data_IF_352185426502
#
_entry.id   IF_352185426502
#
_cell.length_a   1.000
_cell.length_b   1.000
_cell.length_c   1.000
_cell.angle_alpha   90.00
_cell.angle_beta   90.00
_cell.angle_gamma   90.00
#
_symmetry.space_group_name_H-M   'P 1'
#
loop_
_entity.id
_entity.type
_entity.pdbx_description
1 polymer ?
#
# COMPACT_ATOMS: atom_id res chain seq x y z
N UNK A 1 70.62 19.02 -4.21
CA UNK A 1 71.14 19.93 -4.76
C UNK A 1 70.06 19.71 -6.18
N UNK A 2 70.32 20.54 -6.82
CA UNK A 2 69.81 20.54 -8.34
C UNK A 2 67.92 20.51 -8.72
N UNK A 3 67.35 21.47 -9.08
CA UNK A 3 67.45 23.03 -9.52
C UNK A 3 66.30 22.62 -10.98
N UNK A 4 65.45 23.42 -11.18
CA UNK A 4 64.02 23.01 -12.53
C UNK A 4 65.08 23.37 -13.25
N UNK A 5 64.94 23.16 -14.89
CA UNK A 5 64.76 23.12 -15.65
C UNK A 5 63.82 23.43 -16.95
N UNK A 6 63.63 24.36 -17.89
CA UNK A 6 62.59 25.17 -18.57
C UNK A 6 61.53 24.73 -19.52
N UNK A 7 60.65 25.36 -19.88
CA UNK A 7 60.02 25.10 -20.99
C UNK A 7 60.57 25.58 -22.35
N UNK A 8 60.61 24.97 -23.47
CA UNK A 8 60.91 26.00 -24.86
C UNK A 8 59.25 26.66 -25.71
N UNK A 9 59.46 27.64 -25.69
CA UNK A 9 58.80 27.96 -26.61
C UNK A 9 59.17 28.53 -28.00
N UNK A 10 58.58 28.12 -28.75
CA UNK A 10 58.96 28.61 -30.01
C UNK A 10 57.69 27.69 -31.06
N UNK A 11 56.65 28.99 -31.61
CA UNK A 11 56.99 29.59 -32.74
C UNK A 11 56.41 29.05 -34.13
N UNK A 12 55.56 30.23 -34.56
CA UNK A 12 55.08 30.25 -35.99
C UNK A 12 54.25 29.41 -36.96
N UNK A 13 53.55 30.72 -37.19
CA UNK A 13 53.07 30.85 -38.57
C UNK A 13 52.58 29.75 -39.22
N UNK A 14 51.15 29.68 -39.90
CA UNK A 14 51.12 29.21 -41.69
C UNK A 14 49.41 29.93 -41.10
N UNK A 15 48.92 30.33 -42.10
CA UNK A 15 48.24 30.69 -43.19
C UNK A 15 46.79 30.42 -43.47
N UNK A 16 46.23 30.88 -43.15
CA UNK A 16 44.26 30.51 -43.16
C UNK A 16 43.92 31.23 -44.47
N UNK A 17 43.59 30.37 -45.69
CA UNK A 17 43.12 31.35 -46.64
C UNK A 17 41.59 31.46 -46.40
N UNK A 18 41.49 33.05 -46.43
CA UNK A 18 39.75 33.29 -46.25
C UNK A 18 39.75 32.83 -47.92
N UNK A 19 38.26 32.40 -47.44
CA UNK A 19 36.96 32.39 -48.56
C UNK A 19 36.42 30.95 -48.73
N UNK A 20 35.62 30.54 -47.82
CA UNK A 20 34.04 30.01 -48.82
C UNK A 20 33.11 29.69 -47.71
N UNK A 21 32.04 30.39 -47.69
CA UNK A 21 30.58 29.60 -47.78
C UNK A 21 30.36 29.51 -46.06
N UNK A 22 29.89 30.16 -45.12
CA UNK A 22 28.61 29.51 -44.05
C UNK A 22 27.73 28.99 -44.79
N UNK A 23 27.58 27.69 -44.01
CA UNK A 23 26.47 27.08 -44.14
C UNK A 23 25.61 27.66 -43.51
N UNK A 24 24.28 28.64 -44.12
CA UNK A 24 23.34 28.88 -43.05
C UNK A 24 22.51 27.67 -41.95
N UNK A 25 22.90 28.05 -41.07
CA UNK A 25 22.10 26.87 -40.07
C UNK A 25 20.60 27.16 -40.09
N UNK A 26 19.94 26.63 -40.59
CA UNK A 26 18.45 26.58 -40.09
C UNK A 26 18.30 26.12 -39.27
N UNK A 27 17.98 27.23 -38.12
CA UNK A 27 17.59 26.91 -37.10
C UNK A 27 16.14 25.97 -37.48
N UNK A 28 15.91 24.69 -36.30
CA UNK A 28 15.23 24.06 -36.14
C UNK A 28 13.86 24.75 -35.63
N UNK A 29 12.93 25.15 -36.65
CA UNK A 29 11.53 25.61 -36.31
C UNK A 29 11.04 25.10 -35.36
N UNK A 30 11.51 25.56 -33.65
CA UNK A 30 10.66 25.10 -32.23
C UNK A 30 9.94 25.69 -32.12
N UNK A 31 8.34 25.42 -32.64
CA UNK A 31 7.13 25.40 -31.64
C UNK A 31 6.20 24.48 -32.43
N UNK A 32 6.17 23.09 -32.85
CA UNK A 32 4.49 22.86 -32.61
C UNK A 32 4.45 22.79 -31.42
N UNK A 33 3.50 23.63 -31.08
CA UNK A 33 2.50 23.97 -29.99
C UNK A 33 1.97 22.24 -29.15
N UNK A 34 1.99 21.64 -28.16
CA UNK A 34 1.65 20.46 -27.86
C UNK A 34 -0.06 20.72 -28.24
N UNK A 35 -0.60 19.29 -29.16
CA UNK A 35 -1.99 19.23 -29.27
C UNK A 35 -2.65 19.34 -27.60
N UNK A 36 -3.60 20.94 -26.82
CA UNK A 36 -4.22 20.45 -25.75
C UNK A 36 -5.17 19.38 -25.84
N UNK A 37 -5.28 18.59 -26.58
CA UNK A 37 -6.00 17.42 -26.68
C UNK A 37 -5.72 16.09 -26.60
N UNK A 38 -4.20 15.82 -26.92
CA UNK A 38 -3.72 15.06 -26.43
C UNK A 38 -3.41 14.35 -24.87
N UNK A 39 -3.86 12.90 -24.16
CA UNK A 39 -3.88 12.76 -22.93
C UNK A 39 -2.85 12.46 -23.04
N UNK A 40 -1.45 13.15 -21.66
CA UNK A 40 -0.43 13.30 -21.38
C UNK A 40 -0.20 11.82 -21.06
N UNK A 41 1.08 10.98 -21.44
CA UNK A 41 1.29 9.41 -20.85
C UNK A 41 1.03 9.22 -19.29
N UNK A 42 1.01 10.32 -18.57
CA UNK A 42 1.09 10.23 -17.48
C UNK A 42 -0.40 10.05 -17.05
N UNK A 43 -1.19 11.04 -17.54
CA UNK A 43 -2.78 11.08 -17.06
C UNK A 43 -3.49 9.77 -17.90
N UNK A 44 -2.93 8.85 -18.46
CA UNK A 44 -3.47 7.97 -19.50
C UNK A 44 -3.08 7.22 -18.44
N UNK A 45 -1.89 6.51 -17.96
CA UNK A 45 -1.98 5.26 -16.70
C UNK A 45 -2.32 5.77 -15.45
N UNK A 46 -2.57 7.17 -15.26
CA UNK A 46 -3.34 7.17 -14.03
C UNK A 46 -4.77 6.38 -14.28
N UNK A 47 -5.60 6.81 -15.15
CA UNK A 47 -6.99 6.18 -15.55
C UNK A 47 -7.20 5.25 -15.57
N UNK A 48 -6.02 4.49 -16.26
CA UNK A 48 -5.78 3.27 -16.55
C UNK A 48 -5.59 2.02 -14.51
N UNK A 49 -4.97 3.21 -13.65
CA UNK A 49 -4.75 2.39 -12.67
C UNK A 49 -5.90 2.74 -11.47
N UNK A 50 -6.91 3.64 -12.02
CA UNK A 50 -8.46 3.91 -11.56
C UNK A 50 -8.88 3.06 -12.13
N UNK A 51 -8.69 2.40 -13.34
CA UNK A 51 -10.15 1.56 -13.78
C UNK A 51 -9.44 0.10 -13.22
N UNK A 52 -8.39 -0.48 -13.04
CA UNK A 52 -7.94 -1.36 -12.18
C UNK A 52 -8.51 -1.71 -10.82
N UNK A 53 -8.19 -0.42 -10.42
CA UNK A 53 -8.81 -0.67 -8.74
C UNK A 53 -10.23 -1.01 -8.50
N UNK A 54 -10.77 -0.19 -9.75
CA UNK A 54 -12.53 -0.02 -9.83
C UNK A 54 -13.04 -1.58 -9.87
N UNK A 55 -12.40 -1.86 -10.89
CA UNK A 55 -12.40 -3.76 -11.27
C UNK A 55 -12.09 -4.72 -9.70
N UNK A 56 -10.97 -4.33 -9.35
CA UNK A 56 -10.75 -5.33 -8.36
C UNK A 56 -10.97 -4.49 -6.98
N UNK A 57 -11.85 -3.79 -6.40
CA UNK A 57 -12.86 -3.52 -5.56
C UNK A 57 -14.32 -4.26 -6.02
N UNK A 58 -14.50 -4.24 -7.44
CA UNK A 58 -15.78 -4.93 -7.63
C UNK A 58 -16.02 -6.48 -7.41
N UNK A 59 -14.46 -7.23 -7.57
CA UNK A 59 -14.17 -8.54 -7.77
C UNK A 59 -13.68 -8.70 -6.10
N UNK A 60 -13.30 -8.12 -5.10
CA UNK A 60 -13.13 -8.40 -3.83
C UNK A 60 -14.45 -8.27 -2.95
N UNK A 61 -15.56 -7.27 -3.46
CA UNK A 61 -17.27 -7.75 -3.24
C UNK A 61 -17.78 -8.39 -3.70
N UNK A 62 -17.52 -8.99 -4.53
CA UNK A 62 -18.05 -10.35 -5.43
C UNK A 62 -17.45 -11.28 -4.18
N UNK A 63 -16.50 -11.67 -4.15
CA UNK A 63 -16.15 -12.19 -3.61
C UNK A 63 -16.39 -12.84 -1.61
N UNK A 64 -17.24 -11.48 -1.19
CA UNK A 64 -17.16 -11.71 -0.08
C UNK A 64 -18.71 -11.56 -0.10
N UNK A 65 -19.57 -11.49 -1.32
CA UNK A 65 -20.82 -12.39 -0.85
C UNK A 65 -21.09 -13.80 -1.42
N UNK A 66 -19.83 -14.26 -2.30
CA UNK A 66 -19.70 -15.68 -2.22
C UNK A 66 -19.39 -16.08 -1.24
N UNK A 67 -18.43 -15.78 -0.70
CA UNK A 67 -18.07 -16.58 0.94
C UNK A 67 -19.13 -16.31 1.75
N UNK A 68 -20.05 -15.57 1.72
CA UNK A 68 -21.33 -15.82 2.69
C UNK A 68 -22.44 -16.90 2.50
N UNK A 69 -22.68 -16.47 0.48
CA UNK A 69 -23.15 -17.60 -0.03
C UNK A 69 -22.84 -19.05 0.63
N UNK A 70 -21.65 -19.60 0.08
CA UNK A 70 -21.38 -20.41 0.91
C UNK A 70 -21.10 -21.09 2.02
N UNK A 71 -21.31 -20.11 2.90
CA UNK A 71 -21.23 -20.29 4.29
C UNK A 71 -22.62 -20.76 4.78
N UNK A 72 -23.73 -20.46 3.67
CA UNK A 72 -25.29 -20.62 3.98
C UNK A 72 -25.21 -21.79 3.20
N UNK A 73 -24.47 -22.57 2.49
CA UNK A 73 -24.70 -23.81 1.31
C UNK A 73 -24.27 -25.14 2.64
N UNK A 74 -23.69 -24.32 3.90
CA UNK A 74 -22.88 -25.37 5.01
C UNK A 74 -21.68 -25.72 5.15
N UNK A 75 -21.00 -25.23 4.38
CA UNK A 75 -19.33 -25.06 4.10
C UNK A 75 -18.87 -24.11 5.02
N UNK A 76 -17.81 -24.79 5.94
CA UNK A 76 -17.47 -24.35 6.94
C UNK A 76 -16.66 -23.02 6.03
N UNK A 77 -16.48 -21.63 6.93
CA UNK A 77 -15.62 -20.38 6.76
C UNK A 77 -14.11 -20.68 6.82
N UNK A 78 -13.66 -21.90 7.77
CA UNK A 78 -11.71 -22.28 7.02
C UNK A 78 -12.15 -23.22 5.85
N UNK A 79 -12.06 -24.02 5.67
CA UNK A 79 -12.81 -24.64 4.33
C UNK A 79 -12.72 -23.49 3.46
N UNK A 80 -13.64 -22.46 3.40
CA UNK A 80 -14.19 -21.69 2.27
C UNK A 80 -12.61 -20.94 1.69
N UNK A 81 -11.73 -20.51 3.04
CA UNK A 81 -10.37 -19.49 3.22
C UNK A 81 -9.30 -20.65 2.77
N UNK A 82 -9.85 -22.13 2.68
CA UNK A 82 -8.39 -22.63 1.84
C UNK A 82 -8.85 -22.84 0.78
N UNK A 83 -9.82 -23.35 0.08
CA UNK A 83 -10.47 -23.09 -1.06
C UNK A 83 -10.17 -21.82 -1.95
N UNK A 84 -10.20 -20.48 -1.35
CA UNK A 84 -9.58 -19.55 -1.55
C UNK A 84 -8.73 -19.31 -1.96
N UNK A 85 -7.49 -19.48 -0.92
CA UNK A 85 -6.07 -19.67 -1.13
C UNK A 85 -5.44 -20.70 -2.46
N UNK A 86 -6.14 -21.84 -2.39
CA UNK A 86 -5.49 -23.14 -3.24
C UNK A 86 -6.58 -22.69 -4.75
N UNK A 87 -7.38 -22.30 -4.75
CA UNK A 87 -8.02 -22.00 -6.50
C UNK A 87 -7.97 -20.18 -6.88
N UNK A 88 -7.26 -19.45 -5.40
CA UNK A 88 -6.45 -18.18 -6.34
C UNK A 88 -4.94 -17.90 -6.31
N UNK A 89 -4.48 -19.39 -6.27
CA UNK A 89 -2.81 -19.28 -6.90
C UNK A 89 -3.31 -19.35 -8.77
N UNK A 90 -4.42 -19.98 -8.77
CA UNK A 90 -4.34 -20.11 -10.24
C UNK A 90 -4.08 -19.47 -11.13
N UNK A 91 -4.49 -17.88 -11.51
CA UNK A 91 -3.96 -16.72 -11.94
C UNK A 91 -2.33 -16.25 -11.85
N UNK A 92 -1.91 -17.22 -10.68
CA UNK A 92 0.03 -16.84 -10.27
C UNK A 92 0.55 -17.83 -11.16
N UNK A 93 -0.43 -18.94 -11.47
CA UNK A 93 0.75 -20.14 -12.01
C UNK A 93 1.01 -19.77 -13.38
N UNK A 94 0.59 -18.79 -14.10
CA UNK A 94 1.57 -18.07 -15.52
C UNK A 94 2.63 -17.51 -14.89
N UNK A 95 2.85 -16.79 -14.40
CA UNK A 95 3.82 -16.01 -13.44
C UNK A 95 5.14 -16.92 -13.13
N UNK A 96 5.07 -17.87 -12.39
CA UNK A 96 5.54 -19.05 -11.93
C UNK A 96 6.53 -19.45 -12.94
N UNK A 97 5.64 -19.81 -14.07
CA UNK A 97 6.35 -20.77 -15.30
C UNK A 97 7.15 -19.76 -16.08
N UNK A 98 7.12 -18.24 -15.88
CA UNK A 98 7.80 -17.69 -16.29
C UNK A 98 9.52 -17.07 -16.02
N UNK A 99 9.05 -16.80 -14.73
CA UNK A 99 9.89 -16.44 -13.44
C UNK A 99 11.02 -17.89 -13.02
N UNK A 100 10.50 -18.82 -13.06
CA UNK A 100 10.97 -20.05 -12.33
C UNK A 100 11.03 -19.99 -10.86
N UNK A 101 11.75 -20.67 -9.79
CA UNK A 101 12.54 -20.63 -8.76
C UNK A 101 12.79 -19.97 -8.02
N UNK A 102 13.44 -18.50 -9.14
CA UNK A 102 13.76 -17.52 -8.31
C UNK A 102 13.23 -16.86 -7.13
N UNK A 103 11.68 -16.59 -7.12
CA UNK A 103 11.14 -15.88 -6.21
C UNK A 103 11.39 -16.70 -4.83
N UNK A 104 12.18 -18.20 -4.89
CA UNK A 104 12.14 -18.72 -3.51
C UNK A 104 13.29 -18.69 -2.57
N UNK A 105 13.71 -17.98 -3.33
CA UNK A 105 15.18 -17.23 -2.45
C UNK A 105 14.85 -16.09 -1.45
N UNK A 106 14.84 -15.82 -0.38
CA UNK A 106 14.53 -15.22 0.19
C UNK A 106 15.32 -15.07 1.64
N UNK A 107 15.89 -14.41 2.29
CA UNK A 107 17.16 -14.05 3.43
C UNK A 107 16.30 -13.66 4.65
N UNK A 108 15.17 -13.58 4.68
CA UNK A 108 14.20 -12.84 6.07
C UNK A 108 12.78 -14.09 5.99
N UNK A 109 13.46 -15.51 6.20
CA UNK A 109 12.78 -16.49 6.07
C UNK A 109 11.48 -16.29 7.73
N UNK A 110 12.23 -15.87 8.55
CA UNK A 110 11.13 -15.52 10.06
C UNK A 110 10.73 -14.77 9.51
N UNK A 111 10.33 -13.47 9.24
CA UNK A 111 9.79 -12.36 8.93
C UNK A 111 8.47 -12.52 7.95
N UNK A 112 8.77 -13.56 7.02
CA UNK A 112 7.84 -13.90 5.99
C UNK A 112 6.49 -14.80 6.48
N UNK A 113 7.22 -16.14 7.80
CA UNK A 113 6.76 -16.96 7.79
C UNK A 113 5.59 -16.05 9.30
N UNK A 114 6.17 -15.29 10.30
CA UNK A 114 5.48 -14.92 11.05
C UNK A 114 4.10 -13.77 10.67
N UNK A 115 4.57 -13.26 9.35
CA UNK A 115 3.63 -12.51 8.47
C UNK A 115 2.64 -13.53 7.90
N UNK A 116 2.85 -14.69 7.46
CA UNK A 116 1.89 -15.72 6.91
C UNK A 116 1.08 -16.62 8.07
N UNK A 117 1.74 -16.49 8.91
CA UNK A 117 0.82 -17.34 10.36
C UNK A 117 -0.17 -15.89 10.90
N UNK A 118 0.52 -14.82 10.78
CA UNK A 118 -0.62 -13.84 11.69
C UNK A 118 -2.14 -13.41 10.32
N UNK A 119 -1.36 -13.32 9.20
CA UNK A 119 -2.47 -13.49 7.90
C UNK A 119 -3.38 -14.31 8.05
N UNK A 120 -2.63 -15.82 8.14
CA UNK A 120 -3.73 -16.72 8.20
C UNK A 120 -4.99 -16.66 9.45
N UNK A 121 -4.83 -15.77 10.14
CA UNK A 121 -5.70 -15.89 11.69
C UNK A 121 -6.17 -14.96 11.88
N UNK A 122 -5.51 -13.83 10.57
CA UNK A 122 -6.53 -12.96 10.54
C UNK A 122 -7.69 -13.16 9.72
N UNK A 123 -7.38 -13.65 8.32
CA UNK A 123 -8.05 -14.43 6.92
C UNK A 123 -9.38 -15.42 7.73
N UNK A 124 -8.90 -16.00 8.52
CA UNK A 124 -9.80 -16.96 9.44
C UNK A 124 -10.65 -16.17 10.32
N UNK A 125 -10.17 -15.72 10.91
CA UNK A 125 -11.52 -14.55 12.02
C UNK A 125 -12.14 -13.62 10.97
N UNK A 126 -12.30 -13.31 9.48
CA UNK A 126 -12.30 -12.36 8.83
C UNK A 126 -13.39 -13.14 7.98
N UNK A 127 -13.26 -14.10 7.13
CA UNK A 127 -14.21 -14.98 6.52
C UNK A 127 -15.43 -15.59 7.68
N UNK A 128 -15.12 -16.03 9.00
CA UNK A 128 -16.17 -16.48 9.87
C UNK A 128 -16.90 -15.28 9.92
N UNK A 129 -16.43 -14.14 10.68
CA UNK A 129 -16.65 -12.84 10.63
C UNK A 129 -17.94 -12.75 9.41
N UNK A 130 -17.58 -12.54 7.90
CA UNK A 130 -18.40 -12.41 6.82
C UNK A 130 -19.62 -13.92 6.77
N UNK A 131 -19.48 -15.04 7.50
CA UNK A 131 -20.41 -16.21 7.53
C UNK A 131 -21.78 -15.35 8.23
N UNK A 132 -21.52 -15.01 9.29
CA UNK A 132 -22.39 -14.36 10.56
C UNK A 132 -22.65 -13.07 10.39
N UNK A 133 -22.26 -12.34 10.03
CA UNK A 133 -22.13 -10.67 10.13
C UNK A 133 -22.93 -10.58 9.00
N UNK A 134 -23.56 -9.28 9.06
CA UNK A 134 -23.53 -8.37 7.66
C UNK A 134 -22.34 -7.78 6.95
N UNK A 135 -22.50 -7.91 5.93
CA UNK A 135 -21.69 -7.50 4.62
C UNK A 135 -21.01 -6.50 4.72
N UNK A 136 -21.63 -5.09 4.60
CA UNK A 136 -21.54 -3.98 4.75
C UNK A 136 -20.83 -3.79 6.14
N UNK A 137 -21.15 -3.80 6.99
CA UNK A 137 -20.39 -4.06 8.42
C UNK A 137 -19.26 -4.58 8.70
N UNK A 138 -18.86 -5.69 8.30
CA UNK A 138 -17.67 -6.53 7.86
C UNK A 138 -16.93 -5.61 7.14
N UNK A 139 -17.04 -5.01 6.14
CA UNK A 139 -16.56 -4.67 4.86
C UNK A 139 -15.89 -2.91 5.38
N UNK A 140 -16.73 -2.41 6.00
CA UNK A 140 -16.45 -1.11 6.75
C UNK A 140 -15.65 -1.12 7.81
N UNK A 141 -15.91 -1.83 8.95
CA UNK A 141 -14.65 -2.40 9.48
C UNK A 141 -13.73 -2.59 9.23
N UNK A 142 -13.37 -3.47 7.97
CA UNK A 142 -12.17 -3.64 7.76
C UNK A 142 -11.33 -2.89 7.13
N UNK A 143 -11.80 -1.61 6.43
CA UNK A 143 -10.87 -0.49 6.17
C UNK A 143 -9.97 0.29 7.51
N UNK A 144 -10.60 -0.39 8.84
CA UNK A 144 -9.62 0.49 9.92
C UNK A 144 -8.25 -0.41 10.38
N UNK A 145 -7.86 -1.26 9.26
CA UNK A 145 -6.73 -2.01 9.21
C UNK A 145 -5.34 -0.65 8.99
N UNK A 146 -5.63 0.44 8.03
CA UNK A 146 -4.25 1.47 7.97
C UNK A 146 -4.40 1.81 9.93
N UNK A 147 -5.62 2.28 10.03
CA UNK A 147 -5.82 3.06 11.17
C UNK A 147 -4.98 2.39 12.38
N UNK A 148 -4.92 0.69 12.59
CA UNK A 148 -4.42 -0.06 13.27
C UNK A 148 -2.82 0.28 13.30
N UNK A 149 -2.46 0.27 11.88
CA UNK A 149 -1.38 0.22 10.74
C UNK A 149 -0.79 1.29 11.64
N UNK A 150 -1.66 2.66 11.88
CA UNK A 150 -0.83 3.74 12.28
C UNK A 150 -0.17 3.95 13.33
N UNK A 151 -1.09 3.20 14.69
CA UNK A 151 -1.08 3.35 16.00
C UNK A 151 0.38 2.03 16.03
N UNK A 152 0.45 0.85 15.47
CA UNK A 152 1.19 0.10 15.74
C UNK A 152 2.78 1.04 14.98
N UNK A 153 2.30 1.59 14.35
CA UNK A 153 4.33 2.09 14.11
C UNK A 153 4.54 3.08 14.83
N UNK A 154 3.68 3.91 15.86
CA UNK A 154 4.25 4.59 16.91
C UNK A 154 4.14 3.77 18.01
N UNK A 155 3.66 2.74 18.03
CA UNK A 155 4.18 1.35 19.39
C UNK A 155 5.49 1.13 18.85
N UNK A 156 5.49 0.25 17.84
CA UNK A 156 6.79 -0.10 17.21
C UNK A 156 7.93 0.51 16.76
N UNK A 157 7.81 1.45 15.43
CA UNK A 157 8.89 1.52 15.20
C UNK A 157 9.16 3.49 15.86
N UNK A 158 8.66 3.41 16.88
CA UNK A 158 9.28 4.85 17.31
C UNK A 158 8.60 5.99 16.46
N UNK A 159 7.71 5.90 15.59
CA UNK A 159 7.40 6.99 14.44
C UNK A 159 6.74 8.15 15.65
N UNK A 160 7.28 9.34 15.28
CA UNK A 160 7.09 10.52 15.99
C UNK A 160 5.58 10.77 15.09
N UNK A 161 4.04 11.08 15.95
CA UNK A 161 2.91 11.50 14.87
C UNK A 161 2.74 12.70 15.16
N UNK A 162 2.24 14.18 14.66
CA UNK A 162 2.03 15.35 14.98
C UNK A 162 0.02 15.14 14.85
N UNK A 163 -0.07 16.13 16.04
CA UNK A 163 -1.46 16.17 16.43
C UNK A 163 -2.11 16.48 15.36
N UNK A 164 -2.19 16.14 14.13
CA UNK A 164 -3.08 15.99 13.05
C UNK A 164 -3.47 14.73 12.83
N UNK A 165 -2.39 13.95 12.98
CA UNK A 165 -2.75 12.19 12.34
C UNK A 165 -3.17 11.78 13.47
N UNK A 166 -3.12 12.34 14.59
CA UNK A 166 -3.78 11.51 15.97
C UNK A 166 -5.27 12.26 15.57
N UNK A 167 -5.62 13.14 15.68
CA UNK A 167 -7.22 13.26 15.04
C UNK A 167 -7.79 12.59 14.12
N UNK A 168 -6.87 12.20 13.06
CA UNK A 168 -7.35 11.30 12.22
C UNK A 168 -7.34 9.75 12.41
N UNK A 169 -6.53 9.23 13.52
CA UNK A 169 -6.95 8.28 13.91
C UNK A 169 -7.69 8.09 15.07
N UNK A 170 -8.05 8.81 16.24
CA UNK A 170 -9.12 9.06 17.28
C UNK A 170 -10.72 9.53 16.11
N UNK A 171 -10.75 9.81 15.34
CA UNK A 171 -12.07 9.82 14.06
C UNK A 171 -12.01 8.25 13.85
N UNK A 172 -11.14 8.01 13.01
CA UNK A 172 -11.59 6.20 12.71
C UNK A 172 -11.39 5.63 13.23
N UNK A 173 -11.40 5.50 14.76
CA UNK A 173 -11.33 4.35 16.15
C UNK A 173 -13.16 4.85 16.35
N UNK A 174 -13.35 6.56 16.43
CA UNK A 174 -15.01 7.09 17.02
C UNK A 174 -15.56 6.12 15.97
N UNK A 175 -15.59 6.21 14.90
CA UNK A 175 -16.28 5.14 13.75
C UNK A 175 -16.17 3.70 13.79
N UNK A 176 -14.95 3.25 14.07
CA UNK A 176 -15.01 1.83 14.38
C UNK A 176 -16.33 1.73 15.52
N UNK A 177 -16.29 2.47 17.05
CA UNK A 177 -16.98 2.74 17.98
C UNK A 177 -18.29 2.92 17.55
N UNK A 178 -19.20 3.35 16.52
CA UNK A 178 -20.46 4.09 16.09
C UNK A 178 -20.66 2.82 15.37
N UNK A 179 -19.94 1.93 14.75
CA UNK A 179 -20.52 0.72 13.83
C UNK A 179 -20.55 -0.28 15.11
N UNK A 180 -20.02 -0.19 16.10
CA UNK A 180 -19.88 -1.54 17.00
C UNK A 180 -21.15 -1.70 18.18
N UNK A 181 -21.28 -0.12 18.13
CA UNK A 181 -21.96 0.59 19.27
C UNK A 181 -22.28 -0.08 20.63
N UNK A 182 -21.03 -0.13 21.04
CA UNK A 182 -20.70 -1.07 22.37
C UNK A 182 -22.20 -0.67 23.78
N UNK A 183 -22.35 -1.47 24.20
CA UNK A 183 -23.61 -1.14 24.95
C UNK A 183 -24.85 -0.91 25.13
N UNK A 184 -24.87 -0.65 23.48
CA UNK A 184 -26.45 -0.68 22.96
C UNK A 184 -26.72 -1.51 22.51
N UNK A 185 -26.22 -2.81 21.84
CA UNK A 185 -26.00 -4.05 21.00
C UNK A 185 -25.47 -4.82 21.79
N UNK A 186 -26.47 -6.27 22.12
CA UNK A 186 -25.30 -7.28 22.36
C UNK A 186 -24.10 -7.35 21.55
N UNK A 187 -22.69 -7.78 22.37
CA UNK A 187 -22.00 -8.14 22.10
C UNK A 187 -21.95 -9.04 20.77
N UNK A 188 -21.54 -8.98 20.02
CA UNK A 188 -21.62 -9.49 18.22
C UNK A 188 -20.39 -10.20 18.07
N UNK A 189 -20.37 -11.57 18.01
CA UNK A 189 -19.05 -11.84 17.60
C UNK A 189 -18.35 -11.59 16.21
N UNK A 190 -19.27 -11.30 15.01
CA UNK A 190 -18.80 -11.12 14.37
C UNK A 190 -18.23 -9.84 13.70
N UNK A 191 -18.63 -8.73 14.02
CA UNK A 191 -17.86 -7.18 14.05
C UNK A 191 -16.60 -7.16 15.04
N UNK A 192 -16.41 -8.19 16.10
CA UNK A 192 -15.18 -8.60 17.04
C UNK A 192 -14.29 -9.08 16.31
N UNK A 193 -14.49 -9.93 15.54
CA UNK A 193 -13.55 -10.95 15.14
C UNK A 193 -13.21 -9.85 13.39
N UNK A 194 -13.92 -8.94 13.21
CA UNK A 194 -13.43 -7.77 11.96
C UNK A 194 -12.33 -7.17 12.58
N UNK A 195 -12.57 -6.49 13.84
CA UNK A 195 -11.70 -5.54 14.37
C UNK A 195 -10.33 -6.41 15.06
N UNK A 196 -10.68 -7.60 14.83
CA UNK A 196 -9.13 -8.41 15.59
C UNK A 196 -7.93 -8.58 14.21
N UNK A 197 -9.45 -9.18 13.36
CA UNK A 197 -8.66 -9.39 11.88
C UNK A 197 -7.75 -8.60 11.12
N UNK A 198 -8.35 -6.67 11.68
CA UNK A 198 -7.95 -5.84 11.26
C UNK A 198 -6.85 -4.98 11.98
N UNK A 199 -6.32 -4.95 13.57
CA UNK A 199 -5.70 -5.26 14.21
C UNK A 199 -4.25 -5.94 13.48
N UNK A 200 -4.47 -7.30 13.15
CA UNK A 200 -3.88 -8.21 12.96
C UNK A 200 -3.10 -7.97 11.40
N UNK A 201 -3.96 -7.65 10.28
CA UNK A 201 -3.52 -6.93 9.35
C UNK A 201 -2.75 -5.83 8.82
N UNK A 202 -2.90 -4.79 10.05
CA UNK A 202 -2.27 -3.10 10.69
C UNK A 202 -1.01 -4.07 10.95
N UNK A 203 -0.37 -4.81 12.26
CA UNK A 203 0.86 -5.88 12.61
C UNK A 203 0.90 -5.94 11.12
N UNK A 204 0.74 -6.60 9.75
CA UNK A 204 1.08 -7.27 8.82
C UNK A 204 1.49 -6.09 7.36
N UNK A 205 0.92 -4.68 7.49
CA UNK A 205 1.22 -4.16 6.83
C UNK A 205 2.71 -3.38 7.75
N UNK A 206 2.99 -2.98 8.97
CA UNK A 206 4.30 -2.91 9.57
C UNK A 206 5.73 -4.18 9.06
N UNK A 207 4.76 -5.31 9.23
CA UNK A 207 5.91 -6.38 8.86
C UNK A 207 6.57 -6.03 7.28
N UNK A 208 5.52 -5.76 6.10
CA UNK A 208 5.96 -5.25 5.13
C UNK A 208 6.67 -3.96 5.36
N UNK A 209 6.34 -3.06 6.14
CA UNK A 209 7.45 -1.71 5.76
C UNK A 209 9.11 -2.63 6.24
N UNK A 210 9.07 -3.57 7.32
CA UNK A 210 10.12 -4.14 8.10
C UNK A 210 11.05 -5.05 6.17
N UNK A 211 10.49 -5.36 5.81
CA UNK A 211 10.54 -6.15 4.52
C UNK A 211 10.87 -6.00 3.55
N UNK A 212 10.99 -4.44 2.80
CA UNK A 212 11.04 -3.71 1.75
C UNK A 212 12.09 -4.08 0.96
N UNK A 213 13.00 -5.55 1.33
CA UNK A 213 14.13 -5.44 0.87
C UNK A 213 13.67 -7.05 -0.71
N UNK A 214 12.47 -7.44 -0.15
CA UNK A 214 12.20 -8.65 -1.06
C UNK A 214 11.20 -8.38 -1.82
N UNK A 215 11.34 -8.83 -2.83
CA UNK A 215 10.35 -8.76 -4.10
C UNK A 215 8.41 -9.23 -4.06
N UNK A 216 8.46 -8.24 -4.21
CA UNK A 216 6.57 -8.56 -4.47
C UNK A 216 6.05 -10.11 -4.70
N UNK A 217 6.63 -10.74 -5.91
CA UNK A 217 6.48 -11.99 -6.02
C UNK A 217 6.63 -12.85 -4.77
N UNK A 218 8.35 -12.50 -4.18
CA UNK A 218 8.27 -13.20 -3.32
C UNK A 218 7.38 -13.13 -2.63
N UNK A 219 7.66 -11.90 -1.70
CA UNK A 219 6.19 -12.39 -0.78
C UNK A 219 5.42 -12.96 -0.88
N UNK A 220 4.50 -12.65 -1.89
CA UNK A 220 3.17 -13.50 -2.71
C UNK A 220 3.31 -14.67 -2.27
N UNK A 221 3.98 -15.36 -2.63
CA UNK A 221 4.29 -16.76 -2.65
C UNK A 221 4.60 -17.68 -1.40
N UNK A 222 5.50 -16.79 -0.45
CA UNK A 222 5.68 -17.18 0.67
C UNK A 222 4.81 -17.35 1.61
N UNK A 223 3.69 -15.81 1.23
CA UNK A 223 2.45 -15.94 2.09
C UNK A 223 1.45 -17.01 1.81
N UNK A 224 1.43 -17.89 0.69
CA UNK A 224 0.83 -18.46 0.04
C UNK A 224 0.74 -19.72 0.36
N UNK A 225 2.36 -20.32 0.79
CA UNK A 225 3.22 -21.62 1.04
C UNK A 225 2.51 -21.53 2.17
N UNK A 226 2.66 -20.38 3.18
CA UNK A 226 2.65 -20.43 4.93
C UNK A 226 1.44 -20.73 4.88
N UNK A 227 0.50 -19.80 4.14
CA UNK A 227 -1.04 -19.48 5.22
C UNK A 227 -1.57 -20.80 4.88
N UNK A 228 -1.43 -21.23 3.32
CA UNK A 228 -2.06 -22.80 3.47
C UNK A 228 -1.95 -24.24 4.14
N UNK A 229 -0.94 -24.54 4.95
CA UNK A 229 -1.02 -25.38 5.58
C UNK A 229 -1.35 -25.02 7.08
N UNK A 230 -1.45 -23.74 7.50
CA UNK A 230 -1.95 -23.37 8.85
C UNK A 230 -3.28 -23.44 8.35
N UNK A 231 -3.84 -22.89 7.64
CA UNK A 231 -5.19 -23.14 7.19
C UNK A 231 -5.95 -24.22 7.27
N UNK A 232 -5.13 -25.13 6.14
CA UNK A 232 -5.40 -26.43 6.34
C UNK A 232 -5.91 -27.17 7.93
N UNK A 233 -4.86 -27.13 8.40
CA UNK A 233 -5.08 -27.99 9.59
C UNK A 233 -7.07 -27.38 10.38
N UNK A 234 -6.88 -26.23 10.64
CA UNK A 234 -8.30 -26.19 11.40
C UNK A 234 -9.41 -26.67 10.01
N UNK A 235 -9.19 -26.38 8.68
CA UNK A 235 -10.22 -26.81 8.12
C UNK A 235 -10.30 -28.30 7.98
N UNK A 236 -9.38 -29.19 8.30
CA UNK A 236 -9.54 -30.57 8.36
C UNK A 236 -10.18 -31.25 9.58
N UNK A 237 -10.26 -30.59 10.56
CA UNK A 237 -11.06 -30.53 11.43
C UNK A 237 -12.79 -30.27 11.92
N UNK A 238 -13.03 -29.78 10.87
CA UNK A 238 -14.51 -29.62 10.11
C UNK A 238 -14.59 -29.67 8.86
N UNK A 239 -13.93 -30.50 8.41
CA UNK A 239 -14.16 -30.78 6.61
C UNK A 239 -15.45 -31.56 6.34
N UNK A 240 -15.77 -30.87 4.71
CA UNK A 240 -17.14 -31.78 4.66
C UNK A 240 -16.88 -31.55 3.01
N UNK A 241 -17.10 -33.17 2.00
CA UNK A 241 -16.56 -32.81 0.93
C UNK A 241 -17.76 -31.98 0.32
N UNK A 242 -17.61 -31.09 -0.78
CA UNK A 242 -18.88 -29.56 -1.26
C UNK A 242 -18.97 -30.58 -2.33
N UNK A 243 -20.45 -30.45 -2.31
CA UNK A 243 -21.42 -31.19 -3.13
C UNK A 243 -20.48 -30.33 -4.71
N UNK A 244 -21.12 -30.51 -5.74
CA UNK A 244 -20.31 -29.96 -7.46
C UNK A 244 -21.31 -28.49 -7.16
N UNK A 245 -22.68 -27.60 -6.85
CA UNK A 245 -22.87 -26.24 -6.94
C UNK A 245 -21.62 -25.50 -6.39
N UNK A 246 -21.41 -26.50 -5.02
CA UNK A 246 -20.18 -25.75 -4.15
C UNK A 246 -19.00 -25.29 -4.49
N UNK A 247 -18.78 -26.64 -5.07
CA UNK A 247 -17.49 -26.70 -5.76
C UNK A 247 -17.55 -25.56 -6.89
N UNK A 248 -18.38 -25.14 -7.55
CA UNK A 248 -18.73 -24.07 -8.59
C UNK A 248 -18.36 -23.38 -7.89
N UNK A 249 -19.04 -22.66 -6.77
CA UNK A 249 -18.47 -21.45 -5.94
C UNK A 249 -17.44 -21.03 -4.97
N UNK A 250 -16.77 -22.22 -4.71
CA UNK A 250 -14.93 -22.00 -4.09
C UNK A 250 -14.06 -21.81 -5.48
N UNK A 251 -14.59 -22.58 -6.76
CA UNK A 251 -13.77 -22.12 -8.24
C UNK A 251 -13.93 -21.01 -7.84
N UNK A 252 -15.06 -20.07 -8.23
CA UNK A 252 -15.16 -18.65 -8.91
C UNK A 252 -14.67 -18.25 -7.87
N UNK A 253 -14.66 -18.24 -6.46
CA UNK A 253 -14.45 -17.28 -5.06
C UNK A 253 -12.89 -17.16 -5.54
N UNK A 254 -11.90 -18.32 -5.83
CA UNK A 254 -10.83 -18.14 -5.77
C UNK A 254 -10.13 -17.26 -7.09
N UNK A 255 -10.96 -17.84 -8.27
CA UNK A 255 -10.92 -16.95 -9.22
C UNK A 255 -11.15 -15.24 -8.92
N UNK A 256 -12.15 -14.99 -8.36
CA UNK A 256 -12.56 -13.59 -7.69
C UNK A 256 -11.64 -13.05 -6.70
N UNK A 257 -10.73 -13.96 -5.77
CA UNK A 257 -9.93 -13.39 -5.24
C UNK A 257 -8.60 -13.16 -5.35
N UNK A 258 -8.46 -13.87 -6.38
CA UNK A 258 -7.21 -13.58 -7.17
C UNK A 258 -7.26 -12.69 -8.39
N UNK A 259 -8.03 -12.44 -9.42
CA UNK A 259 -8.25 -11.76 -9.73
C UNK A 259 -8.20 -10.03 -9.21
N UNK A 260 -9.16 -9.84 -8.39
CA UNK A 260 -8.59 -8.85 -7.00
C UNK A 260 -8.04 -8.26 -6.80
N UNK A 261 -6.41 -9.39 -6.21
CA UNK A 261 -5.65 -9.38 -5.88
C UNK A 261 -4.72 -7.83 -6.92
N UNK A 262 -4.85 -9.32 -8.65
CA UNK A 262 -4.37 -9.15 -9.41
C UNK A 262 -3.98 -7.45 -9.59
N UNK A 263 -5.55 -6.79 -9.58
CA UNK A 263 -6.15 -5.33 -10.39
C UNK A 263 -5.71 -4.93 -9.55
N UNK A 264 -5.68 -4.88 -8.27
CA UNK A 264 -5.10 -4.28 -6.95
C UNK A 264 -3.59 -3.64 -7.08
N UNK A 265 -2.84 -5.00 -7.34
CA UNK A 265 -1.36 -5.02 -7.17
C UNK A 265 -1.04 -4.18 -9.08
N UNK A 266 -2.14 -3.94 -10.01
CA UNK A 266 -1.74 -3.41 -11.12
C UNK A 266 -2.25 -2.06 -11.20
N UNK A 267 -3.50 -2.01 -10.52
CA UNK A 267 -3.68 -0.07 -9.96
C UNK A 267 -2.67 0.58 -9.29
N UNK A 268 -1.63 -0.45 -8.48
CA UNK A 268 -0.30 0.30 -7.53
C UNK A 268 0.86 0.35 -8.60
N UNK A 269 0.55 -0.30 -9.26
CA UNK A 269 2.04 -0.18 -10.15
C UNK A 269 1.90 0.88 -11.53
N UNK A 270 0.34 1.22 -11.67
CA UNK A 270 0.06 1.97 -12.72
C UNK A 270 -0.20 3.71 -12.68
N UNK A 271 -0.58 3.92 -10.68
CA UNK A 271 -0.74 4.66 -10.34
C UNK A 271 -0.65 5.04 -8.70
N UNK A 272 -0.21 6.28 -8.60
CA UNK A 272 0.12 6.66 -7.28
C UNK A 272 -0.97 5.99 -6.08
N UNK A 273 -0.94 5.81 -4.99
CA UNK A 273 -1.54 4.98 -3.58
C UNK A 273 -2.75 6.04 -3.42
N UNK A 274 -2.00 7.04 -3.09
CA UNK A 274 -2.88 8.33 -3.06
C UNK A 274 -4.40 8.52 -3.70
N UNK A 275 -3.61 8.30 -4.90
CA UNK A 275 -4.98 8.05 -6.67
C UNK A 275 -6.03 6.91 -6.41
N UNK A 276 -5.95 6.14 -6.36
CA UNK A 276 -6.31 4.73 -6.35
C UNK A 276 -6.62 4.28 -4.87
N UNK A 277 -5.82 4.45 -3.92
CA UNK A 277 -6.49 4.17 -2.63
C UNK A 277 -7.70 4.56 -2.09
N UNK A 278 -8.50 6.49 -2.19
CA UNK A 278 -9.39 6.12 -1.79
C UNK A 278 -10.40 5.45 -2.62
N UNK A 279 -10.30 5.11 -4.80
CA UNK A 279 -11.04 4.36 -5.13
C UNK A 279 -11.50 2.77 -4.46
N UNK A 280 -10.48 1.99 -3.58
CA UNK A 280 -10.81 0.74 -2.85
C UNK A 280 -12.12 0.72 -2.12
N UNK A 281 -12.41 2.30 -1.63
CA UNK A 281 -13.34 2.44 -1.13
C UNK A 281 -15.09 2.41 -1.52
N UNK A 282 -14.73 2.09 -2.35
CA UNK A 282 -15.99 1.75 -3.71
C UNK A 282 -16.72 0.37 -3.58
N UNK A 283 -15.61 -0.46 -2.61
CA UNK A 283 -15.97 -1.89 -2.64
C UNK A 283 -17.34 -1.81 -1.60
N UNK A 284 -17.64 -0.41 -0.31
CA UNK A 284 -18.25 -0.28 0.22
C UNK A 284 -19.93 -0.20 0.08
N UNK A 285 -19.71 0.38 -1.57
CA UNK A 285 -21.21 0.53 -2.26
C UNK A 285 -21.22 -1.06 -2.86
N UNK A 286 -20.60 -1.47 -3.68
CA UNK A 286 -20.83 -2.72 -4.22
C UNK A 286 -21.07 -3.96 -2.91
N UNK A 287 -20.24 -4.10 -2.03
CA UNK A 287 -21.14 -4.73 -0.85
C UNK A 287 -22.23 -4.78 -0.53
N UNK A 288 -22.33 -2.89 -0.44
CA UNK A 288 -24.03 -2.62 0.19
C UNK A 288 -25.06 -3.47 -0.56
N UNK A 289 -24.42 -3.06 -2.41
CA UNK A 289 -25.64 -3.73 -3.11
C UNK A 289 -26.25 -4.89 -3.29
N UNK A 290 -24.75 -6.02 -3.34
CA UNK A 290 -24.53 -7.17 -3.09
C UNK A 290 -25.48 -7.74 -2.13
N UNK A 291 -25.10 -7.29 -1.30
CA UNK A 291 -25.68 -7.30 0.18
C UNK A 291 -27.40 -7.28 0.09
N UNK A 292 -27.79 -6.02 0.16
CA UNK A 292 -28.95 -6.00 -0.63
C UNK A 292 -29.88 -6.80 -1.35
N UNK A 293 -29.72 -6.56 -2.09
CA UNK A 293 -30.04 -7.75 -3.78
C UNK A 293 -29.86 -9.36 -3.17
N UNK A 294 -29.41 -9.94 -2.70
CA UNK A 294 -28.96 -11.58 -2.19
C UNK A 294 -29.02 -11.89 -0.88
N UNK A 295 -29.37 -10.70 -0.04
CA UNK A 295 -29.06 -11.41 1.18
C UNK A 295 -30.26 -10.71 2.04
N UNK A 296 -30.92 -9.45 1.62
CA UNK A 296 -32.24 -8.54 2.22
C UNK A 296 -30.96 -8.14 3.44
N UNK A 297 -30.14 -7.53 3.49
CA UNK A 297 -29.10 -6.61 4.60
C UNK A 297 -29.26 -5.03 3.53
N UNK A 298 -30.32 -4.59 4.88
CA UNK A 298 -29.89 -2.98 4.86
C UNK A 298 -28.87 -2.90 5.77
N UNK A 299 -27.64 -1.88 5.52
CA UNK A 299 -27.00 -1.47 6.31
C UNK A 299 -27.24 -0.31 7.16
N UNK A 300 -27.71 -0.47 8.36
CA UNK A 300 -28.14 0.74 9.39
C UNK A 300 -27.22 1.86 9.18
N UNK A 301 -28.25 3.42 9.61
CA UNK A 301 -27.31 4.57 9.19
C UNK A 301 -26.39 4.66 10.09
N UNK A 302 -25.88 3.87 11.42
CA UNK A 302 -24.78 3.68 11.84
C UNK A 302 -23.40 2.79 11.08
N UNK A 303 -23.77 2.44 10.16
CA UNK A 303 -22.92 1.20 9.51
C UNK A 303 -22.38 2.40 8.55
N UNK A 304 -22.99 3.18 8.06
CA UNK A 304 -22.94 4.60 7.03
C UNK A 304 -22.11 5.69 7.74
N UNK A 305 -22.64 6.12 8.79
CA UNK A 305 -21.66 7.10 9.40
C UNK A 305 -20.30 6.78 10.10
N UNK A 306 -19.87 5.49 10.86
CA UNK A 306 -19.32 4.95 11.37
C UNK A 306 -18.01 4.57 9.74
N UNK A 307 -18.98 4.13 8.95
CA UNK A 307 -18.05 3.62 7.64
C UNK A 307 -17.16 4.67 6.84
N UNK A 308 -18.44 5.79 6.93
CA UNK A 308 -17.57 7.59 6.07
C UNK A 308 -16.49 8.03 7.26
N UNK A 309 -16.48 7.92 8.56
CA UNK A 309 -15.78 8.21 9.59
C UNK A 309 -14.04 7.38 9.22
N UNK A 310 -14.38 6.26 8.97
CA UNK A 310 -13.34 5.16 8.88
C UNK A 310 -12.78 5.62 7.48
N UNK A 311 -13.05 5.66 6.32
CA UNK A 311 -12.95 6.23 5.28
C UNK A 311 -12.08 7.26 5.17
N UNK A 312 -13.05 8.52 5.57
CA UNK A 312 -12.50 9.70 5.78
C UNK A 312 -10.70 9.56 6.77
N UNK A 313 -10.42 9.24 7.35
CA UNK A 313 -9.67 9.15 8.49
C UNK A 313 -8.51 8.54 7.96
N UNK A 314 -8.66 6.68 7.05
CA UNK A 314 -7.84 6.65 6.46
C UNK A 314 -7.68 7.14 5.35
N UNK A 315 -8.45 7.89 4.22
CA UNK A 315 -8.11 8.43 2.91
C UNK A 315 -6.88 9.72 3.84
N UNK A 316 -7.55 10.64 4.88
CA UNK A 316 -6.81 11.32 5.00
C UNK A 316 -5.44 10.93 5.33
N UNK A 317 -5.27 9.82 6.42
CA UNK A 317 -4.03 9.11 6.78
C UNK A 317 -2.99 8.62 5.11
N UNK A 318 -3.75 8.14 4.11
CA UNK A 318 -2.71 7.90 3.54
C UNK A 318 -2.58 9.44 2.26
N UNK A 319 -3.30 10.08 1.99
CA UNK A 319 -3.11 12.08 1.45
C UNK A 319 -1.71 11.99 2.03
N UNK A 320 -1.67 12.24 3.54
CA UNK A 320 -0.43 12.89 3.94
C UNK A 320 0.51 11.85 4.27
N UNK A 321 0.61 10.72 3.89
CA UNK A 321 1.90 10.18 4.11
C UNK A 321 2.32 10.24 2.70
N UNK A 322 1.92 10.48 1.52
CA UNK A 322 2.01 11.00 0.51
C UNK A 322 2.70 12.44 0.37
N UNK A 323 2.29 13.19 0.94
CA UNK A 323 2.83 14.56 1.13
C UNK A 323 4.05 14.59 1.86
N UNK A 324 3.99 13.87 2.61
CA UNK A 324 5.15 13.92 3.39
C UNK A 324 6.62 13.02 3.21
N UNK A 325 6.42 12.15 2.00
CA UNK A 325 6.71 11.48 0.83
C UNK A 325 7.74 12.11 0.33
N UNK A 326 6.63 13.00 -0.93
CA UNK A 326 7.22 14.17 -1.34
C UNK A 326 7.82 14.96 -0.71
N UNK A 327 7.60 15.72 0.08
CA UNK A 327 8.85 16.68 0.78
C UNK A 327 10.47 16.02 1.07
N UNK A 328 10.19 14.78 1.71
CA UNK A 328 11.69 13.80 1.68
C UNK A 328 12.27 13.56 0.61
N UNK A 329 11.57 13.44 -0.64
CA UNK A 329 11.97 13.17 -1.70
C UNK A 329 12.42 14.82 -2.55
N UNK A 330 11.86 16.05 -2.09
CA UNK A 330 12.66 17.00 -2.44
C UNK A 330 13.72 17.33 -1.97
N UNK A 331 13.76 17.54 -0.55
CA UNK A 331 15.54 17.37 0.18
C UNK A 331 16.27 16.73 0.12
N UNK A 332 15.92 15.39 -0.80
CA UNK A 332 16.98 14.51 -1.31
C UNK A 332 17.32 14.67 -2.81
N UNK A 333 18.12 15.49 -3.05
CA UNK A 333 18.36 16.24 -4.18
C UNK A 333 18.22 15.24 -5.22
N UNK A 334 18.38 15.47 -6.91
CA UNK A 334 18.88 14.20 -7.89
C UNK A 334 19.79 13.38 -7.31
N UNK A 335 19.77 11.86 -7.96
CA UNK A 335 21.06 11.38 -7.74
C UNK A 335 22.42 11.45 -8.51
N UNK A 336 23.39 12.14 -7.93
CA UNK A 336 24.65 12.64 -8.99
C UNK A 336 25.22 13.15 -7.91
N UNK A 337 25.10 14.13 -6.93
CA UNK A 337 26.05 14.17 -6.17
C UNK A 337 26.89 13.81 -4.84
N UNK A 338 27.98 13.47 -4.66
CA UNK A 338 28.60 13.00 -4.55
C UNK A 338 28.40 13.29 -2.57
N UNK A 339 27.75 12.18 -1.62
CA UNK A 339 27.50 11.81 -0.62
C UNK A 339 28.45 12.26 0.30
N UNK A 340 28.68 13.27 0.84
CA UNK A 340 29.82 13.44 2.00
C UNK A 340 28.89 12.68 3.34
N UNK A 341 28.76 11.57 3.80
CA UNK A 341 28.91 10.84 4.61
C UNK A 341 29.20 11.92 6.08
N UNK A 342 28.07 12.06 6.96
CA UNK A 342 28.14 12.36 8.60
C UNK A 342 26.95 12.29 9.34
N UNK A 343 26.27 11.78 9.93
CA UNK A 343 25.52 11.67 11.24
C UNK A 343 24.51 12.07 11.31
N UNK A 344 23.70 10.92 11.99
CA UNK A 344 22.68 10.74 13.58
C UNK A 344 21.71 12.09 13.00
N UNK A 345 21.03 11.77 13.56
CA UNK A 345 19.34 12.38 13.93
C UNK A 345 19.75 13.19 15.04
N UNK A 346 19.94 14.44 14.87
CA UNK A 346 19.00 15.80 16.11
C UNK A 346 18.16 16.67 14.87
N UNK A 347 17.03 16.51 15.35
CA UNK A 347 16.45 17.52 14.84
C UNK A 347 16.26 19.33 15.21
N UNK A 348 16.83 19.83 15.03
CA UNK A 348 17.17 21.33 15.09
C UNK A 348 16.46 21.75 14.68
N UNK A 349 15.10 22.55 15.57
CA UNK A 349 14.31 23.34 15.61
C UNK A 349 14.59 24.37 15.30
N UNK A 350 14.04 24.89 14.21
CA UNK A 350 14.41 26.70 13.15
C UNK A 350 13.13 27.45 13.81
N UNK A 351 13.71 27.97 14.87
CA UNK A 351 12.25 28.92 15.44
C UNK A 351 12.96 30.14 14.87
N UNK A 352 12.12 30.75 13.99
CA UNK A 352 12.25 32.13 13.60
C UNK A 352 12.11 33.33 14.80
N UNK A 353 13.54 33.43 15.05
CA UNK A 353 13.29 35.28 15.48
C UNK A 353 14.28 36.33 14.92
N UNK A 354 14.26 36.81 14.04
CA UNK A 354 15.04 37.75 13.61
C UNK A 354 15.50 38.40 15.00
N UNK A 355 16.95 39.08 14.82
CA UNK A 355 17.23 39.93 14.83
C UNK A 355 18.92 40.32 15.59
N UNK A 356 19.75 41.67 15.47
CA UNK A 356 20.25 41.84 13.99
C UNK A 356 22.13 41.46 14.69
N UNK A 357 22.99 41.98 13.60
CA UNK A 357 24.10 41.97 14.09
C UNK A 357 24.83 42.76 14.85
N UNK A 358 25.94 43.03 15.68
CA UNK A 358 27.17 43.59 15.51
C UNK A 358 28.70 43.14 15.53
N UNK A 359 29.44 43.86 14.86
CA UNK A 359 30.61 44.19 14.59
C UNK A 359 31.85 43.34 15.57
N UNK A 360 33.29 43.67 14.67
CA UNK A 360 33.99 42.62 15.39
C UNK A 360 35.12 43.42 16.28
N UNK A 361 35.34 43.55 17.68
CA UNK A 361 36.30 44.14 18.10
C UNK A 361 37.68 43.31 19.00
N UNK A 362 38.84 43.52 18.28
CA UNK A 362 40.37 43.76 18.66
C UNK A 362 41.05 42.95 20.11
N UNK A 363 41.04 42.09 19.57
CA UNK A 363 43.08 41.79 20.01
C UNK A 363 43.61 42.30 21.51
N UNK A 364 44.19 40.85 22.33
CA UNK A 364 45.46 41.60 22.96
C UNK A 364 45.84 40.76 23.50
N UNK A 365 46.48 39.55 23.21
CA UNK A 365 47.71 39.19 24.20
C UNK A 365 48.32 39.18 25.68
N UNK A 366 49.16 38.24 24.97
CA UNK A 366 50.15 37.91 26.92
C UNK A 366 49.26 36.89 28.02
N UNK A 367 50.10 35.72 28.27
CA UNK A 367 51.02 35.44 28.21
C UNK A 367 51.33 35.32 29.95
N UNK A 368 51.42 34.16 30.23
CA UNK A 368 52.16 33.20 31.14
C UNK A 368 51.43 31.41 31.54
#
# INVERSE_FOLDING_TARGET
>A
PTGPSPCPETAARNGWPAGSGRPKTESPTMNADPDPAAPTPRRSKAVRGILWMLFGSFCFACMHAVIKEVARTGVHPFETAFFRLMFGMLPIIPFFVKDGLAPLKTKRLGLLTLRGVLNSAAMMCYFFALSIAPLAQVTALGFSAPIFASVLAVLFLGETIRLRRWTAILLGFAGTVVILRPGFIPFELGPMLVVFSSLIWGACIIIKRLSETESSATITVYMSLVMMPIILVPASFVWTWPTLEQWALLVGLGILGGGAQMSMAQALKLADTHVVGPIDFTRLIWVTALGSIFFDELPDLFVWIGGAMILGSTAYIAYREHMLGRKRGLVAGPPGGVRNTVTSGVDVDVDDTAAPAAEPGKTSDKGT
#
